data_IF_424022825861
#
_entry.id   IF_424022825861
#
_cell.length_a   1.000
_cell.length_b   1.000
_cell.length_c   1.000
_cell.angle_alpha   90.00
_cell.angle_beta   90.00
_cell.angle_gamma   90.00
#
_symmetry.space_group_name_H-M   'P 1'
#
loop_
_entity.id
_entity.type
_entity.pdbx_description
1 polymer ?
#
# COMPACT_ATOMS: atom_id res chain seq x y z
N UNK A 1 -7.24 48.30 -19.96
CA UNK A 1 -7.22 49.30 -19.35
C UNK A 1 -6.61 48.68 -17.72
N UNK A 2 -5.89 48.96 -17.63
CA UNK A 2 -4.63 48.37 -16.47
C UNK A 2 -5.01 49.49 -15.42
N UNK A 3 -5.50 49.39 -14.29
CA UNK A 3 -5.41 50.20 -13.31
C UNK A 3 -4.71 49.43 -11.87
N UNK A 4 -3.64 49.83 -11.27
CA UNK A 4 -3.24 49.03 -9.93
C UNK A 4 -3.48 50.19 -8.97
N UNK A 5 -3.71 49.53 -7.92
CA UNK A 5 -3.37 51.12 -6.70
C UNK A 5 -2.87 49.94 -5.45
N UNK A 6 -1.41 50.08 -5.17
CA UNK A 6 -1.06 50.87 -3.83
C UNK A 6 -1.06 50.79 -2.45
N UNK A 7 -0.07 50.41 -1.81
CA UNK A 7 0.22 50.06 -0.62
C UNK A 7 0.29 51.55 0.23
N UNK A 8 0.31 51.51 1.40
CA UNK A 8 0.38 52.89 2.32
C UNK A 8 0.63 52.30 3.92
N UNK A 9 1.73 52.72 4.02
CA UNK A 9 2.51 51.54 5.29
C UNK A 9 2.39 53.61 6.39
N UNK A 10 1.90 53.41 7.83
CA UNK A 10 1.84 54.34 8.58
C UNK A 10 2.66 54.06 9.70
N UNK A 11 3.52 55.01 10.05
CA UNK A 11 4.49 55.05 11.22
C UNK A 11 3.52 55.82 12.31
N UNK A 12 3.86 55.46 13.65
CA UNK A 12 3.17 56.17 14.55
C UNK A 12 4.50 56.19 15.90
N UNK A 13 4.73 57.29 16.21
CA UNK A 13 6.11 57.65 17.38
C UNK A 13 5.49 58.07 18.12
N UNK A 14 6.09 58.73 19.09
CA UNK A 14 6.01 58.99 20.82
C UNK A 14 5.38 58.69 21.84
N UNK A 15 5.94 58.77 23.01
CA UNK A 15 6.96 59.56 23.63
C UNK A 15 6.96 58.84 25.40
N UNK A 16 7.81 59.10 25.80
CA UNK A 16 8.90 58.59 27.25
C UNK A 16 8.38 59.46 28.70
N UNK A 17 8.08 59.10 29.47
CA UNK A 17 8.48 60.03 30.84
C UNK A 17 8.87 59.04 31.56
N UNK A 18 10.22 59.19 32.43
CA UNK A 18 11.07 58.79 33.63
C UNK A 18 10.40 59.71 34.39
N UNK A 19 10.09 58.52 35.72
CA UNK A 19 10.08 59.26 36.74
C UNK A 19 11.31 57.93 38.13
N UNK A 20 12.30 58.86 38.40
CA UNK A 20 12.94 58.22 39.53
C UNK A 20 12.28 58.35 40.89
N UNK A 21 12.39 56.87 41.87
CA UNK A 21 11.96 56.45 42.88
C UNK A 21 13.18 55.96 43.84
N UNK A 22 13.79 56.12 44.30
CA UNK A 22 15.18 55.60 45.26
C UNK A 22 14.27 55.32 47.02
N UNK A 23 13.98 54.17 46.83
CA UNK A 23 13.41 53.33 48.17
C UNK A 23 14.42 52.41 48.48
N UNK A 24 15.16 52.55 49.81
CA UNK A 24 15.96 51.66 50.59
C UNK A 24 14.52 51.02 51.72
N UNK A 25 14.98 49.91 50.92
CA UNK A 25 14.18 48.74 51.63
C UNK A 25 14.79 47.79 51.94
N UNK A 26 14.90 47.30 53.07
CA UNK A 26 15.41 46.50 54.40
C UNK A 26 15.53 44.57 53.73
N UNK A 27 16.54 43.97 53.34
CA UNK A 27 16.56 42.51 53.03
C UNK A 27 15.92 42.03 53.98
N UNK A 28 15.09 41.06 53.81
CA UNK A 28 14.02 40.22 54.43
C UNK A 28 14.75 38.65 53.72
N UNK A 29 15.09 38.00 55.21
CA UNK A 29 15.85 36.73 54.74
C UNK A 29 14.62 35.99 54.35
N UNK A 30 14.74 35.52 53.03
CA UNK A 30 13.70 34.38 52.25
C UNK A 30 14.26 32.64 53.17
N UNK A 31 13.38 32.15 54.03
CA UNK A 31 13.83 31.20 54.46
C UNK A 31 13.76 30.08 53.08
N UNK A 32 14.37 29.10 53.24
CA UNK A 32 14.47 28.41 51.81
C UNK A 32 12.98 27.09 51.43
N UNK A 33 12.52 26.98 50.95
CA UNK A 33 11.65 26.32 50.81
C UNK A 33 11.91 24.98 51.66
N UNK A 34 10.79 23.65 52.25
CA UNK A 34 11.53 22.49 52.71
C UNK A 34 11.91 21.67 51.43
N UNK A 35 12.75 20.93 51.38
CA UNK A 35 13.41 19.99 50.26
C UNK A 35 12.29 19.03 49.71
N UNK A 36 11.57 19.20 48.24
CA UNK A 36 10.89 18.66 47.73
C UNK A 36 11.38 17.15 47.67
N UNK A 37 10.60 15.73 47.93
CA UNK A 37 11.51 14.89 47.76
C UNK A 37 11.60 14.53 46.19
N UNK A 38 12.95 14.19 45.75
CA UNK A 38 12.96 13.79 44.23
C UNK A 38 11.92 13.30 43.63
N UNK A 39 11.57 13.82 42.97
CA UNK A 39 10.47 12.83 41.83
C UNK A 39 10.86 11.41 41.54
N UNK A 40 10.25 10.34 42.12
CA UNK A 40 10.94 9.28 41.69
C UNK A 40 10.09 9.50 40.09
N UNK A 41 11.11 9.02 39.59
CA UNK A 41 11.20 8.51 38.09
C UNK A 41 9.77 7.59 37.07
N UNK A 42 9.11 7.95 37.10
CA UNK A 42 7.86 7.10 37.37
C UNK A 42 8.45 6.44 36.03
N UNK A 43 8.81 4.88 36.38
CA UNK A 43 8.84 3.83 35.39
C UNK A 43 7.40 3.86 34.17
N UNK A 44 7.62 4.69 32.92
CA UNK A 44 6.26 4.44 32.25
C UNK A 44 5.95 2.63 32.15
N UNK A 45 4.45 2.67 32.65
CA UNK A 45 4.12 1.32 31.99
C UNK A 45 4.17 0.38 30.94
N UNK A 46 5.27 -0.84 30.61
CA UNK A 46 5.52 -1.48 29.89
C UNK A 46 4.49 -1.83 28.70
N UNK A 47 4.49 -0.80 27.86
CA UNK A 47 4.23 -0.99 26.83
C UNK A 47 3.70 -2.98 26.53
N UNK A 48 2.07 -3.15 26.44
CA UNK A 48 1.87 -4.68 26.10
C UNK A 48 2.54 -5.06 25.23
N UNK A 49 2.49 -6.61 24.55
CA UNK A 49 2.90 -7.09 23.66
C UNK A 49 1.92 -6.44 22.08
N UNK A 50 3.51 -5.96 21.52
CA UNK A 50 2.97 -5.26 20.65
C UNK A 50 1.75 -6.61 19.24
N UNK A 51 0.47 -6.39 19.56
CA UNK A 51 0.03 -6.77 18.63
C UNK A 51 0.69 -6.44 17.26
N UNK A 52 1.15 -7.46 16.24
CA UNK A 52 1.39 -7.23 14.91
C UNK A 52 0.48 -6.38 14.29
N UNK A 53 0.58 -4.99 13.68
CA UNK A 53 -0.28 -4.30 13.02
C UNK A 53 0.18 -5.95 11.49
N UNK A 54 -0.70 -6.19 10.86
CA UNK A 54 -0.80 -6.41 9.55
C UNK A 54 -0.08 -5.68 8.77
N UNK A 55 1.02 -5.92 8.36
CA UNK A 55 1.82 -5.41 7.22
C UNK A 55 1.06 -4.45 6.65
N UNK A 56 1.64 -3.13 6.65
CA UNK A 56 0.58 -1.74 5.98
C UNK A 56 0.56 -1.91 4.67
N UNK A 57 -0.09 -2.86 3.94
CA UNK A 57 0.15 -3.42 2.47
C UNK A 57 -0.73 -2.09 1.67
N UNK A 58 0.14 -0.91 1.83
CA UNK A 58 0.33 0.38 1.11
C UNK A 58 0.48 -0.36 -0.71
N UNK A 59 -0.39 -0.02 -1.47
CA UNK A 59 -0.64 0.12 -2.70
C UNK A 59 -0.97 1.43 -3.49
N UNK A 60 0.27 1.50 -4.47
CA UNK A 60 -0.41 2.44 -5.53
C UNK A 60 -1.28 1.70 -6.44
N UNK A 61 -2.03 3.16 -6.90
CA UNK A 61 -3.40 2.98 -7.89
C UNK A 61 -2.53 3.18 -9.16
N UNK A 62 -2.72 2.71 -10.37
CA UNK A 62 -2.43 2.73 -11.78
C UNK A 62 -3.29 2.50 -12.52
N UNK A 63 -3.94 3.82 -13.35
CA UNK A 63 -5.03 4.13 -13.89
C UNK A 63 -4.53 3.39 -15.30
N UNK A 64 -5.39 2.89 -15.89
CA UNK A 64 -4.78 2.24 -17.54
C UNK A 64 -6.03 2.55 -18.73
N UNK A 65 -6.44 2.37 -20.09
CA UNK A 65 -7.69 2.75 -20.44
C UNK A 65 -8.04 1.67 -20.82
N UNK A 66 -9.40 1.85 -20.37
CA UNK A 66 -10.73 0.73 -20.07
C UNK A 66 -10.63 -0.82 -20.96
N UNK A 67 -10.36 -1.72 -19.89
CA UNK A 67 -10.20 -3.17 -21.00
C UNK A 67 -10.70 -4.08 -20.03
N UNK A 68 -11.90 -4.57 -21.40
CA UNK A 68 -12.49 -5.66 -21.07
C UNK A 68 -12.27 -6.43 -20.64
N UNK A 69 -12.22 -7.62 -19.43
CA UNK A 69 -11.82 -8.86 -19.34
C UNK A 69 -12.82 -9.79 -19.13
N UNK A 70 -14.42 -9.46 -18.79
CA UNK A 70 -15.02 -10.74 -19.46
C UNK A 70 -16.66 -9.67 -19.60
N UNK A 71 -16.98 -10.71 -20.87
CA UNK A 71 -18.29 -10.68 -21.46
C UNK A 71 -18.95 -11.71 -21.79
N UNK A 72 -19.83 -11.90 -20.61
CA UNK A 72 -20.47 -13.06 -20.63
C UNK A 72 -21.78 -13.32 -21.89
N UNK A 73 -21.91 -12.13 -22.29
CA UNK A 73 -22.94 -12.60 -23.70
C UNK A 73 -21.95 -13.05 -24.90
N UNK A 74 -20.68 -12.97 -24.92
CA UNK A 74 -19.83 -13.55 -25.96
C UNK A 74 -18.88 -14.64 -25.55
N UNK A 75 -19.10 -15.15 -24.11
CA UNK A 75 -18.29 -16.42 -23.53
C UNK A 75 -19.55 -16.38 -22.80
N UNK A 76 -18.99 -17.74 -21.88
CA UNK A 76 -19.59 -18.39 -20.87
C UNK A 76 -20.94 -18.26 -20.54
N UNK A 77 -21.71 -17.47 -21.25
CA UNK A 77 -23.77 -17.82 -20.97
C UNK A 77 -23.84 -16.66 -19.87
N UNK A 78 -24.99 -17.12 -19.49
CA UNK A 78 -25.41 -16.20 -17.92
C UNK A 78 -25.15 -16.31 -16.98
N UNK A 79 -24.88 -16.00 -16.20
CA UNK A 79 -24.54 -16.75 -14.69
C UNK A 79 -25.98 -16.59 -13.77
N UNK A 80 -26.82 -18.18 -13.69
CA UNK A 80 -27.64 -18.07 -12.69
C UNK A 80 -27.97 -18.04 -11.30
N UNK A 81 -28.52 -17.89 -10.69
CA UNK A 81 -28.88 -17.49 -9.36
C UNK A 81 -27.56 -18.73 -8.61
N UNK A 82 -27.02 -18.08 -7.60
CA UNK A 82 -25.87 -18.87 -6.70
C UNK A 82 -24.76 -19.44 -7.10
N UNK A 83 -24.31 -19.33 -8.48
CA UNK A 83 -24.07 -19.12 -9.53
C UNK A 83 -22.13 -18.19 -9.37
N UNK A 84 -21.32 -18.98 -8.89
CA UNK A 84 -20.45 -18.81 -9.13
C UNK A 84 -19.35 -18.77 -10.13
N UNK A 85 -18.90 -17.60 -10.62
CA UNK A 85 -17.33 -18.00 -12.10
C UNK A 85 -16.22 -17.30 -11.30
N UNK A 86 -14.75 -17.82 -11.56
CA UNK A 86 -13.97 -17.55 -11.17
C UNK A 86 -13.04 -16.94 -12.83
N UNK A 87 -12.37 -15.69 -12.74
CA UNK A 87 -12.43 -15.21 -13.69
C UNK A 87 -10.52 -14.92 -13.95
N UNK A 88 -9.78 -14.38 -15.06
CA UNK A 88 -8.33 -14.47 -15.11
C UNK A 88 -8.33 -12.71 -15.23
N UNK A 89 -7.92 -12.15 -14.95
CA UNK A 89 -7.30 -10.60 -14.83
C UNK A 89 -6.40 -10.19 -14.57
N UNK A 90 -5.01 -10.70 -14.67
CA UNK A 90 -3.72 -10.34 -14.46
C UNK A 90 -2.91 -11.32 -15.61
N UNK A 91 -1.82 -10.82 -16.04
CA UNK A 91 -1.09 -11.00 -16.79
C UNK A 91 -1.71 -11.18 -18.74
N UNK A 92 -0.52 -11.50 -18.94
CA UNK A 92 -0.62 -11.10 -20.59
C UNK A 92 -1.27 -12.92 -21.45
N UNK A 93 -1.98 -13.72 -21.17
CA UNK A 93 -2.81 -14.35 -21.08
C UNK A 93 -3.79 -14.04 -21.76
N UNK A 94 -4.51 -14.67 -22.73
CA UNK A 94 -5.58 -15.00 -23.56
C UNK A 94 -6.89 -15.14 -22.65
N UNK A 95 -8.02 -14.33 -22.39
CA UNK A 95 -8.99 -13.38 -21.93
C UNK A 95 -10.35 -14.05 -22.66
N UNK A 96 -9.89 -14.63 -24.45
CA UNK A 96 -11.45 -14.70 -24.99
C UNK A 96 -12.18 -16.08 -24.68
N UNK A 97 -12.08 -16.87 -23.67
CA UNK A 97 -12.83 -18.12 -23.17
C UNK A 97 -13.51 -17.01 -22.09
N UNK A 98 -13.48 -16.26 -21.26
CA UNK A 98 -14.51 -15.22 -20.75
C UNK A 98 -15.06 -14.29 -21.44
N UNK A 99 -14.97 -14.09 -22.46
CA UNK A 99 -15.75 -12.79 -23.58
C UNK A 99 -14.67 -11.46 -23.07
N UNK A 100 -13.15 -12.00 -23.27
CA UNK A 100 -12.67 -10.26 -22.66
C UNK A 100 -11.44 -10.33 -24.07
N UNK A 101 -10.36 -9.84 -23.81
CA UNK A 101 -9.28 -9.49 -25.27
C UNK A 101 -8.47 -10.64 -24.94
N UNK A 102 -7.80 -10.90 -26.44
CA UNK A 102 -7.08 -12.00 -26.60
C UNK A 102 -6.08 -11.64 -26.18
N UNK A 103 -5.03 -10.24 -25.90
CA UNK A 103 -4.31 -9.78 -25.06
C UNK A 103 -3.75 -10.13 -23.94
N UNK A 104 -5.16 -10.01 -23.35
CA UNK A 104 -5.04 -9.41 -21.70
C UNK A 104 -5.36 -7.60 -21.59
N UNK A 105 -5.14 -7.35 -20.76
CA UNK A 105 -5.27 -5.73 -20.10
C UNK A 105 -3.97 -5.33 -19.48
N UNK A 106 -2.94 -5.94 -19.81
CA UNK A 106 -1.40 -5.67 -19.18
C UNK A 106 -1.21 -5.56 -17.53
N UNK A 107 -2.18 -6.17 -17.01
CA UNK A 107 -2.45 -5.61 -15.58
C UNK A 107 -1.28 -7.16 -15.14
N UNK A 108 -0.42 -6.06 -13.97
CA UNK A 108 0.97 -7.34 -13.97
C UNK A 108 0.72 -8.34 -12.84
N UNK A 109 1.23 -9.11 -12.48
CA UNK A 109 0.53 -10.45 -11.61
C UNK A 109 0.74 -10.11 -10.45
N UNK A 110 1.51 -9.56 -9.75
CA UNK A 110 1.04 -9.24 -8.63
C UNK A 110 0.66 -8.07 -8.51
N UNK A 111 -0.02 -7.33 -8.93
CA UNK A 111 -1.57 -6.57 -8.74
C UNK A 111 -2.45 -7.35 -7.81
N UNK A 112 -2.73 -7.04 -6.64
CA UNK A 112 -3.81 -6.91 -5.14
C UNK A 112 -4.64 -6.71 -5.38
N UNK A 113 -5.61 -5.59 -5.98
CA UNK A 113 -6.75 -5.48 -6.65
C UNK A 113 -7.08 -4.78 -8.01
N UNK A 114 -8.07 -4.87 -8.39
CA UNK A 114 -8.69 -4.02 -9.82
C UNK A 114 -9.71 -2.87 -9.23
N UNK A 115 -10.00 -1.69 -10.04
CA UNK A 115 -10.80 -0.91 -10.00
C UNK A 115 -11.79 -1.10 -11.32
N UNK A 116 -12.63 -1.36 -11.11
CA UNK A 116 -13.55 -1.86 -12.54
C UNK A 116 -15.13 -0.95 -12.74
N UNK A 117 -15.83 -1.35 -13.64
CA UNK A 117 -16.74 -0.98 -13.99
C UNK A 117 -17.82 -2.07 -14.97
N UNK A 118 -18.80 -2.35 -13.61
CA UNK A 118 -19.32 -3.80 -13.82
C UNK A 118 -20.88 -3.58 -14.13
N UNK A 119 -21.05 -4.33 -15.56
CA UNK A 119 -22.36 -3.82 -16.25
C UNK A 119 -23.09 -5.13 -15.89
N UNK A 120 -24.33 -5.66 -15.59
CA UNK A 120 -25.59 -6.55 -15.94
C UNK A 120 -26.00 -6.16 -16.75
N UNK A 121 -26.23 -7.03 -17.66
CA UNK A 121 -26.89 -7.27 -19.08
C UNK A 121 -28.10 -8.15 -18.94
N UNK A 122 -29.04 -8.12 -19.83
CA UNK A 122 -30.14 -9.17 -20.15
C UNK A 122 -30.83 -9.79 -18.79
N UNK A 123 -30.71 -9.14 -17.37
CA UNK A 123 -30.94 -9.69 -16.10
C UNK A 123 -32.74 -9.86 -15.88
N UNK A 124 -33.19 -11.44 -15.76
CA UNK A 124 -34.54 -11.78 -15.80
C UNK A 124 -35.12 -11.18 -14.69
N UNK A 125 -34.73 -11.06 -13.60
CA UNK A 125 -34.95 -10.42 -12.08
C UNK A 125 -33.95 -9.63 -11.72
N UNK A 126 -34.42 -8.74 -10.44
CA UNK A 126 -33.36 -8.31 -9.55
C UNK A 126 -32.51 -9.25 -8.51
N UNK A 127 -30.85 -8.73 -8.49
CA UNK A 127 -30.50 -9.68 -7.88
C UNK A 127 -29.18 -8.71 -7.18
N UNK A 128 -27.88 -9.25 -6.50
CA UNK A 128 -27.08 -8.85 -6.51
C UNK A 128 -25.47 -9.79 -6.67
N UNK A 129 -24.83 -8.96 -6.67
CA UNK A 129 -23.19 -9.35 -6.85
C UNK A 129 -22.19 -9.05 -5.94
N UNK A 130 -21.60 -10.51 -5.83
CA UNK A 130 -20.61 -10.63 -4.42
C UNK A 130 -19.51 -11.14 -5.03
N UNK A 131 -18.67 -9.80 -5.30
CA UNK A 131 -17.04 -10.13 -5.35
C UNK A 131 -15.79 -10.46 -4.71
N UNK A 132 -15.15 -11.43 -5.17
CA UNK A 132 -14.18 -11.55 -3.66
C UNK A 132 -12.78 -12.48 -4.29
N UNK A 133 -11.93 -12.92 -3.48
CA UNK A 133 -10.39 -13.50 -3.93
C UNK A 133 -10.98 -14.77 -4.20
N UNK A 134 -10.61 -15.43 -5.17
CA UNK A 134 -10.86 -16.95 -5.55
C UNK A 134 -10.06 -17.65 -4.14
N UNK A 135 -10.75 -18.54 -3.35
CA UNK A 135 -10.50 -19.26 -2.52
C UNK A 135 -10.52 -18.33 -0.93
N UNK A 136 -11.42 -17.25 -1.11
CA UNK A 136 -11.32 -16.36 0.20
C UNK A 136 -13.33 -17.01 0.76
N UNK A 137 -13.64 -16.73 1.41
CA UNK A 137 -15.14 -16.20 1.23
C UNK A 137 -15.60 -15.05 1.10
N UNK A 138 -17.00 -15.75 -0.01
CA UNK A 138 -17.62 -14.70 -0.24
C UNK A 138 -18.46 -13.74 0.52
N UNK A 139 -17.70 -12.53 0.68
CA UNK A 139 -18.18 -11.45 1.95
C UNK A 139 -18.96 -10.25 1.14
N UNK A 140 -17.68 -9.93 0.25
CA UNK A 140 -18.36 -8.42 0.02
C UNK A 140 -18.83 -8.59 -1.45
N UNK A 141 -19.94 -7.62 -0.60
CA UNK A 141 -21.40 -7.76 -2.28
C UNK A 141 -20.63 -5.92 -2.73
N UNK A 142 -21.12 -5.72 -3.56
CA UNK A 142 -20.75 -4.40 -4.44
C UNK A 142 -21.71 -3.90 -5.44
N UNK A 143 -22.63 -4.93 -5.96
CA UNK A 143 -23.75 -4.39 -6.85
C UNK A 143 -25.11 -4.85 -6.49
N UNK A 144 -26.27 -4.51 -6.88
CA UNK A 144 -27.53 -5.07 -6.52
C UNK A 144 -28.16 -4.29 -8.44
N UNK A 145 -28.64 -5.01 -8.81
CA UNK A 145 -29.62 -4.98 -10.50
C UNK A 145 -31.43 -5.43 -9.93
N UNK A 146 -31.44 -4.51 -11.34
CA UNK A 146 -33.17 -5.12 -11.00
C UNK A 146 -32.94 -6.11 -12.89
N UNK A 147 -34.58 -6.07 -12.97
CA UNK A 147 -34.55 -6.74 -14.43
C UNK A 147 -34.00 -5.80 -15.56
N UNK A 148 -33.44 -6.35 -16.22
CA UNK A 148 -32.73 -5.62 -17.66
C UNK A 148 -31.50 -5.44 -17.22
N UNK A 149 -31.09 -4.50 -16.74
CA UNK A 149 -29.46 -3.51 -17.12
C UNK A 149 -28.90 -3.13 -15.57
N UNK A 150 -27.98 -3.37 -15.33
CA UNK A 150 -27.25 -2.66 -13.83
C UNK A 150 -26.15 -2.14 -14.19
N UNK A 151 -25.18 -1.24 -13.75
CA UNK A 151 -23.97 -0.91 -13.40
C UNK A 151 -23.41 -0.55 -12.36
N UNK A 152 -22.61 -1.18 -11.92
CA UNK A 152 -21.95 -0.26 -10.39
C UNK A 152 -19.89 -0.39 -10.73
N UNK A 153 -19.68 0.52 -10.15
CA UNK A 153 -18.13 0.91 -9.94
C UNK A 153 -17.59 0.26 -8.82
N UNK A 154 -16.75 -1.08 -8.85
CA UNK A 154 -16.14 -1.37 -7.47
C UNK A 154 -14.57 -1.38 -7.28
N UNK A 155 -14.27 -1.20 -6.45
CA UNK A 155 -12.45 -1.86 -5.93
C UNK A 155 -12.76 -3.33 -5.68
N UNK A 156 -12.22 -4.12 -6.65
CA UNK A 156 -12.31 -5.98 -6.29
C UNK A 156 -10.32 -6.19 -6.09
N UNK A 157 -10.81 -7.13 -4.55
CA UNK A 157 -9.76 -7.93 -4.24
C UNK A 157 -9.46 -8.91 -4.86
N UNK A 158 -8.09 -9.60 -4.94
CA UNK A 158 -7.98 -10.55 -6.21
C UNK A 158 -7.18 -11.45 -5.26
N UNK A 159 -7.25 -12.74 -5.24
CA UNK A 159 -6.38 -13.39 -4.72
C UNK A 159 -4.91 -13.88 -4.78
N UNK A 160 -4.20 -14.29 -4.07
CA UNK A 160 -3.20 -14.65 -4.32
C UNK A 160 -1.91 -14.45 -5.33
N UNK A 161 -0.85 -13.72 -6.24
CA UNK A 161 -0.29 -14.54 -6.72
C UNK A 161 -0.15 -15.74 -7.29
N UNK A 162 0.24 -16.24 -8.77
CA UNK A 162 0.09 -17.46 -9.19
C UNK A 162 -1.63 -18.35 -9.26
N UNK A 163 -2.45 -17.57 -8.42
CA UNK A 163 -4.03 -18.15 -8.93
C UNK A 163 -4.45 -17.78 -10.44
N UNK A 164 -4.70 -18.38 -11.40
CA UNK A 164 -5.28 -18.05 -12.93
C UNK A 164 -6.06 -17.36 -12.85
N UNK A 165 -7.02 -17.66 -11.93
CA UNK A 165 -8.34 -16.76 -11.97
C UNK A 165 -8.59 -16.42 -10.51
N UNK A 166 -7.65 -15.47 -10.44
CA UNK A 166 -7.79 -14.85 -8.84
C UNK A 166 -9.24 -14.13 -8.11
N UNK A 167 -9.94 -13.77 -9.40
CA UNK A 167 -11.27 -13.10 -9.02
C UNK A 167 -12.44 -14.19 -9.69
N UNK A 168 -13.14 -14.32 -7.78
CA UNK A 168 -14.92 -15.05 -7.78
C UNK A 168 -15.54 -13.69 -8.36
N UNK A 169 -16.69 -13.57 -8.83
CA UNK A 169 -18.09 -13.32 -8.55
C UNK A 169 -19.22 -14.00 -8.13
N UNK A 170 -20.36 -14.01 -7.50
CA UNK A 170 -21.32 -15.20 -7.15
C UNK A 170 -22.51 -13.80 -7.57
N UNK A 171 -23.29 -14.42 -8.39
CA UNK A 171 -24.63 -14.28 -8.69
C UNK A 171 -25.29 -14.95 -8.00
N UNK A 172 -26.60 -13.60 -6.97
CA UNK A 172 -27.52 -13.86 -5.66
C UNK A 172 -29.00 -13.06 -6.83
N UNK A 173 -30.06 -14.24 -7.12
CA UNK A 173 -30.93 -13.80 -7.46
C UNK A 173 -31.16 -13.82 -8.93
N UNK A 174 -31.61 -13.43 -9.55
CA UNK A 174 -32.24 -13.27 -11.35
C UNK A 174 -31.07 -13.43 -12.08
N UNK A 175 -31.10 -14.29 -13.16
CA UNK A 175 -30.02 -14.60 -13.85
C UNK A 175 -29.73 -13.40 -15.09
N UNK A 176 -28.40 -13.24 -15.30
CA UNK A 176 -28.04 -12.29 -15.96
C UNK A 176 -26.54 -12.24 -16.44
N UNK A 177 -26.30 -11.30 -17.67
CA UNK A 177 -25.16 -11.30 -17.90
C UNK A 177 -24.03 -10.77 -17.24
N UNK A 178 -23.43 -10.54 -17.52
CA UNK A 178 -21.71 -9.89 -16.79
C UNK A 178 -20.73 -9.27 -17.55
N UNK A 179 -20.46 -7.89 -17.54
CA UNK A 179 -19.41 -7.33 -18.10
C UNK A 179 -18.87 -6.80 -17.26
N UNK A 180 -16.92 -6.61 -17.52
CA UNK A 180 -16.55 -6.22 -16.34
C UNK A 180 -15.29 -5.55 -17.04
N UNK A 181 -15.56 -4.02 -17.22
CA UNK A 181 -14.53 -3.31 -17.87
C UNK A 181 -13.37 -2.57 -16.70
N UNK A 182 -12.07 -3.16 -16.92
CA UNK A 182 -10.75 -2.55 -15.97
C UNK A 182 -10.48 -0.77 -16.57
N UNK A 183 -10.50 -0.21 -15.28
CA UNK A 183 -10.10 1.28 -15.37
C UNK A 183 -8.68 1.42 -14.89
N UNK A 184 -8.32 0.46 -13.95
CA UNK A 184 -6.95 0.66 -13.20
C UNK A 184 -7.08 -0.80 -12.28
N UNK A 185 -5.86 -0.63 -11.61
CA UNK A 185 -5.28 -1.75 -11.03
C UNK A 185 -4.56 -0.97 -9.59
N UNK A 186 -4.63 -1.65 -8.60
CA UNK A 186 -3.57 -0.93 -7.26
C UNK A 186 -2.65 -2.31 -7.02
N UNK A 187 -1.42 -2.00 -7.34
CA UNK A 187 -0.05 -2.71 -7.18
C UNK A 187 0.75 -2.32 -5.79
N UNK A 188 1.14 -3.54 -4.91
CA UNK A 188 1.54 -3.40 -3.69
C UNK A 188 3.03 -2.66 -3.55
N UNK A 189 3.19 -1.69 -3.11
CA UNK A 189 4.56 -1.08 -3.06
C UNK A 189 5.72 -2.27 -2.92
N UNK A 190 6.94 -2.81 -3.57
CA UNK A 190 8.17 -3.06 -3.61
C UNK A 190 8.48 -2.84 -1.88
N UNK A 191 7.77 -4.20 -1.08
CA UNK A 191 8.77 -4.03 0.22
C UNK A 191 9.04 -5.83 0.77
N UNK A 192 10.06 -5.69 1.07
CA UNK A 192 10.66 -7.09 2.14
C UNK A 192 11.58 -6.84 3.29
N UNK A 193 11.12 -7.80 4.55
CA UNK A 193 12.00 -8.20 5.60
C UNK A 193 13.34 -9.30 5.05
N UNK A 194 14.37 -9.21 4.74
CA UNK A 194 15.62 -10.17 4.75
C UNK A 194 16.24 -10.36 5.83
N UNK A 195 16.03 -11.51 6.11
CA UNK A 195 16.55 -12.06 7.59
C UNK A 195 18.25 -12.57 7.49
N UNK A 196 18.83 -12.07 8.31
CA UNK A 196 20.64 -12.70 8.67
C UNK A 196 21.08 -13.86 7.56
N UNK A 197 20.34 -14.59 6.93
CA UNK A 197 20.42 -15.96 6.20
C UNK A 197 20.29 -15.73 4.95
N UNK A 198 19.54 -14.67 4.74
CA UNK A 198 19.21 -14.44 3.08
C UNK A 198 17.64 -15.03 3.08
N UNK A 199 16.65 -15.39 4.20
CA UNK A 199 15.52 -15.74 4.09
C UNK A 199 14.32 -14.08 3.81
N UNK A 200 13.23 -14.48 3.49
CA UNK A 200 12.15 -13.71 3.39
C UNK A 200 11.04 -14.05 4.56
N UNK A 201 11.51 -12.84 5.55
CA UNK A 201 10.74 -13.11 7.02
C UNK A 201 9.59 -12.52 6.75
N UNK A 202 9.16 -11.18 5.96
CA UNK A 202 8.02 -10.93 5.33
C UNK A 202 8.05 -10.23 3.56
N UNK A 203 7.37 -10.28 3.21
CA UNK A 203 6.97 -9.26 1.41
C UNK A 203 5.78 -9.73 1.09
N UNK A 204 6.04 -8.48 0.07
CA UNK A 204 5.16 -7.91 -0.95
C UNK A 204 5.15 -8.65 -1.72
N UNK A 205 3.82 -8.90 -2.55
CA UNK A 205 3.73 -9.63 -3.37
C UNK A 205 4.57 -9.37 -4.71
N UNK A 206 5.22 -8.43 -4.88
CA UNK A 206 6.14 -7.48 -6.06
C UNK A 206 7.76 -8.43 -5.59
N UNK A 207 7.83 -9.43 -4.43
CA UNK A 207 9.45 -9.95 -3.90
C UNK A 207 8.81 -11.02 -4.29
N UNK A 208 10.04 -12.30 -5.28
CA UNK A 208 9.98 -13.00 -5.54
C UNK A 208 10.62 -14.01 -4.62
N UNK A 209 11.73 -13.52 -4.27
CA UNK A 209 12.73 -14.35 -3.52
C UNK A 209 13.87 -13.08 -2.78
N UNK A 210 14.57 -13.91 -1.81
CA UNK A 210 15.80 -13.37 -1.27
C UNK A 210 16.73 -14.33 -1.09
N UNK A 211 17.88 -13.92 -1.42
CA UNK A 211 18.96 -15.42 -0.89
C UNK A 211 20.15 -14.49 -0.85
N UNK A 212 20.82 -15.59 0.50
CA UNK A 212 22.41 -14.72 0.80
C UNK A 212 23.53 -15.16 -0.27
N UNK A 213 23.96 -14.27 -0.87
CA UNK A 213 25.22 -14.31 -2.28
C UNK A 213 26.41 -14.58 -1.48
N UNK A 214 26.78 -13.59 -0.64
CA UNK A 214 27.83 -13.75 0.08
C UNK A 214 27.87 -13.15 1.48
N UNK A 215 28.79 -13.51 2.71
CA UNK A 215 28.47 -12.91 3.89
C UNK A 215 28.04 -11.15 3.70
N UNK A 216 27.31 -11.00 4.20
CA UNK A 216 26.38 -9.40 3.89
C UNK A 216 26.34 -8.82 2.69
N UNK A 217 26.01 -9.66 2.22
CA UNK A 217 25.96 -9.49 0.82
C UNK A 217 24.21 -10.45 0.17
N UNK A 218 22.71 -10.02 -0.27
CA UNK A 218 21.91 -10.16 -0.11
C UNK A 218 21.24 -10.11 -1.66
N UNK A 219 20.46 -10.92 -2.00
CA UNK A 219 20.09 -10.56 -3.43
C UNK A 219 18.46 -10.82 -3.62
N UNK A 220 18.17 -9.74 -3.56
CA UNK A 220 16.20 -9.86 -3.85
C UNK A 220 15.85 -9.99 -4.95
N UNK A 221 15.33 -10.84 -5.77
CA UNK A 221 14.35 -10.54 -6.73
C UNK A 221 13.29 -10.43 -7.16
N UNK A 222 12.27 -9.36 -8.00
CA UNK A 222 10.95 -8.48 -8.20
C UNK A 222 10.36 -9.13 -8.57
N UNK A 223 9.20 -8.94 -9.25
CA UNK A 223 8.40 -9.49 -10.17
C UNK A 223 8.20 -9.03 -11.75
N UNK A 224 9.07 -6.98 -11.71
CA UNK A 224 8.98 -6.47 -12.33
C UNK A 224 10.60 -6.11 -12.76
N UNK A 225 11.11 -5.37 -13.74
CA UNK A 225 12.12 -4.45 -13.60
C UNK A 225 11.88 -3.20 -12.73
N UNK A 226 12.86 -2.73 -11.96
CA UNK A 226 12.76 -1.58 -10.95
C UNK A 226 13.71 -0.54 -11.41
N UNK A 227 14.20 -0.38 -12.99
CA UNK A 227 14.87 0.52 -13.16
C UNK A 227 13.96 1.77 -13.15
N UNK A 228 15.01 2.55 -12.51
CA UNK A 228 14.55 4.09 -12.62
C UNK A 228 14.38 4.22 -11.39
N UNK A 229 13.75 3.37 -10.11
CA UNK A 229 13.57 3.29 -8.73
C UNK A 229 14.66 3.40 -7.86
N UNK A 230 14.70 3.85 -6.59
CA UNK A 230 15.32 4.05 -6.17
C UNK A 230 15.22 2.70 -4.44
N UNK A 231 16.30 2.08 -3.97
CA UNK A 231 16.18 1.18 -3.15
C UNK A 231 16.68 1.90 -1.99
N UNK A 232 15.62 1.12 -0.71
CA UNK A 232 16.34 1.82 1.19
C UNK A 232 15.97 0.94 1.28
N UNK A 233 17.97 0.32 1.90
CA UNK A 233 17.49 -0.70 2.95
C UNK A 233 18.26 -0.67 4.25
N UNK A 234 17.28 -1.00 5.17
CA UNK A 234 17.05 -0.45 6.88
C UNK A 234 17.58 -1.79 7.59
N UNK A 235 18.69 -1.81 8.18
CA UNK A 235 18.99 -3.11 9.26
C UNK A 235 18.09 -2.92 10.42
N UNK A 236 17.48 -3.96 10.90
CA UNK A 236 16.87 -4.09 11.67
C UNK A 236 17.86 -4.69 12.99
N UNK A 237 18.08 -3.35 13.91
CA UNK A 237 19.04 -3.50 15.06
C UNK A 237 19.29 -2.01 15.65
N UNK A 238 20.24 -2.38 17.05
CA UNK A 238 20.74 -0.70 17.12
C UNK A 238 21.70 -0.50 16.05
N UNK A 239 21.86 1.00 15.76
CA UNK A 239 22.96 1.78 15.00
C UNK A 239 24.42 1.07 14.72
N UNK A 240 24.75 -0.51 15.17
CA UNK A 240 26.36 -1.18 14.99
C UNK A 240 25.92 -1.41 13.32
N UNK A 241 24.89 -1.44 12.99
CA UNK A 241 24.74 -1.79 11.31
C UNK A 241 24.28 -0.47 10.41
N UNK A 242 24.75 -0.80 8.94
CA UNK A 242 24.50 0.15 7.70
C UNK A 242 24.01 -0.67 6.70
N UNK A 243 23.15 -0.20 6.01
CA UNK A 243 23.33 -1.10 4.67
C UNK A 243 22.70 -0.22 3.52
N UNK A 244 23.10 -0.48 2.79
CA UNK A 244 23.05 0.06 1.16
C UNK A 244 22.53 -0.88 -0.02
N UNK A 245 21.82 -0.11 -0.82
CA UNK A 245 20.93 -1.49 -1.45
C UNK A 245 20.75 -0.72 -3.36
N UNK A 246 20.90 -1.57 -4.18
CA UNK A 246 21.81 -1.51 -5.50
C UNK A 246 20.39 -2.30 -6.57
N UNK A 247 19.29 -1.30 -7.10
CA UNK A 247 18.59 -1.96 -8.36
C UNK A 247 19.33 -2.15 -9.44
N UNK A 248 19.35 -3.29 -10.41
CA UNK A 248 19.54 -3.91 -11.61
C UNK A 248 18.46 -4.71 -12.21
N UNK A 249 17.67 -4.15 -12.94
CA UNK A 249 16.46 -4.80 -13.84
C UNK A 249 15.50 -5.41 -12.91
N UNK A 250 15.10 -6.62 -12.52
CA UNK A 250 14.56 -7.76 -11.59
C UNK A 250 15.42 -7.43 -10.20
N UNK A 251 16.26 -7.17 -10.06
CA UNK A 251 17.16 -7.60 -8.78
C UNK A 251 17.64 -6.56 -8.51
N UNK A 252 17.27 -6.27 -6.83
CA UNK A 252 18.24 -6.12 -5.62
C UNK A 252 19.18 -6.06 -4.73
N UNK A 253 20.41 -5.70 -5.13
CA UNK A 253 21.39 -6.32 -3.97
C UNK A 253 21.78 -5.32 -2.80
N UNK A 254 21.33 -6.11 -1.59
CA UNK A 254 21.78 -5.54 -0.35
C UNK A 254 23.01 -5.60 0.40
N UNK A 255 23.98 -4.71 0.59
CA UNK A 255 25.08 -4.55 1.38
C UNK A 255 24.80 -4.11 2.97
N UNK A 256 25.33 -5.00 3.43
CA UNK A 256 25.03 -5.12 5.31
C UNK A 256 26.78 -4.64 5.58
N UNK A 257 26.88 -3.98 6.62
CA UNK A 257 28.13 -3.31 7.09
C UNK A 257 28.04 -3.29 8.39
N UNK A 258 29.03 -3.42 9.16
CA UNK A 258 29.71 -3.16 10.66
C UNK A 258 30.04 -1.60 10.96
N UNK A 259 29.26 -0.87 11.28
CA UNK A 259 29.79 0.77 11.25
C UNK A 259 30.77 0.82 12.53
N UNK A 260 31.22 -0.56 12.87
CA UNK A 260 32.15 -0.14 13.68
C UNK A 260 33.70 -0.71 13.07
N UNK A 261 33.56 -2.00 12.37
CA UNK A 261 34.87 -2.07 11.73
C UNK A 261 34.85 -1.63 9.92
N UNK A 262 33.87 -1.73 9.51
CA UNK A 262 33.61 -1.56 8.35
C UNK A 262 33.08 -3.02 7.01
N UNK A 263 33.28 -4.19 7.97
CA UNK A 263 33.59 -5.31 7.00
C UNK A 263 32.06 -5.35 7.04
N UNK A 264 31.87 -6.69 6.05
CA UNK A 264 30.84 -7.23 5.51
C UNK A 264 29.73 -7.81 6.47
N UNK A 265 28.96 -8.21 7.04
CA UNK A 265 27.84 -8.37 8.03
C UNK A 265 26.79 -8.97 7.59
N UNK A 266 26.38 -10.27 7.85
CA UNK A 266 25.15 -10.80 7.86
C UNK A 266 24.00 -10.07 8.52
N UNK A 267 23.14 -9.19 8.04
CA UNK A 267 22.50 -8.16 9.10
C UNK A 267 20.77 -8.67 8.21
N UNK A 268 19.92 -8.48 9.20
CA UNK A 268 18.34 -8.52 9.61
C UNK A 268 18.01 -7.35 8.51
N UNK A 269 17.54 -7.41 7.73
CA UNK A 269 16.76 -5.39 6.60
C UNK A 269 15.74 -5.93 6.87
N UNK A 270 15.07 -4.37 6.57
CA UNK A 270 13.92 -3.81 5.80
C UNK A 270 14.52 -3.26 4.75
N UNK A 271 13.72 -3.67 3.50
CA UNK A 271 14.12 -3.04 1.99
C UNK A 271 12.79 -2.42 1.58
N UNK A 272 12.89 -1.12 1.21
CA UNK A 272 11.53 -0.80 0.46
C UNK A 272 12.52 -0.17 -1.09
N UNK A 273 11.02 -0.37 -1.78
CA UNK A 273 11.82 0.28 -3.44
C UNK A 273 10.56 1.39 -3.75
N UNK A 274 11.14 2.57 -4.23
CA UNK A 274 10.03 3.59 -4.41
C UNK A 274 10.23 3.86 -6.03
N UNK A 275 9.52 4.01 -6.27
CA UNK A 275 8.73 4.05 -8.18
C UNK A 275 7.37 5.01 -7.62
#
# INVERSE_FOLDING_TARGET
>A
MRKSLVVVVGAILTAGILVAGVGTGAAMAETPPPDQPADAKAEAPALGPAVPLPAQQRAVYTPINTCRIVNTTAGLGKMANNQVRAFRVRGSGSMTGQGGGGTGCGIPLGASSITAVVTTLDSIAGGRLIGYPTGAPSVFRFASYVKGEGTATATLTLAARGVAAPLSIKNIGGPTHLVIDVTGYFLPQISAKVSGTGDLTTASSRVLSATQFSTGIFRVTLDAPADGCVAVASPDGSGAFTASAIIIGYTVTIYGYSTVSGDLVNIRTSLAVIC
#
